data_IF_346273103415
#
_entry.id   IF_346273103415
#
_cell.length_a   1.000
_cell.length_b   1.000
_cell.length_c   1.000
_cell.angle_alpha   90.00
_cell.angle_beta   90.00
_cell.angle_gamma   90.00
#
_symmetry.space_group_name_H-M   'P 1'
#
loop_
_entity.id
_entity.type
_entity.pdbx_description
1 polymer ?
#
# COMPACT_ATOMS: atom_id res chain seq x y z
N UNK A 1 -22.39 -7.26 -1.85
CA UNK A 1 -22.47 -8.06 -1.20
C UNK A 1 -22.46 -7.80 0.39
N UNK A 2 -24.00 -7.75 1.24
CA UNK A 2 -23.82 -7.11 2.46
C UNK A 2 -23.65 -8.51 3.44
N UNK A 3 -22.46 -7.89 4.52
CA UNK A 3 -22.56 -9.27 5.53
C UNK A 3 -21.53 -10.32 4.76
N UNK A 4 -20.58 -9.95 3.97
CA UNK A 4 -19.98 -11.19 3.46
C UNK A 4 -18.86 -10.54 2.96
N UNK A 5 -17.70 -11.69 2.49
CA UNK A 5 -16.95 -11.58 2.04
C UNK A 5 -16.39 -12.96 0.81
N UNK A 6 -15.50 -12.29 -0.14
CA UNK A 6 -15.10 -12.71 -1.33
C UNK A 6 -14.29 -13.11 -2.12
N UNK A 7 -13.34 -13.72 -2.15
CA UNK A 7 -12.26 -14.27 -3.16
C UNK A 7 -12.68 -14.02 -4.65
N UNK A 8 -12.14 -13.04 -5.43
CA UNK A 8 -12.23 -12.78 -6.72
C UNK A 8 -10.84 -12.68 -7.58
N UNK A 9 -11.33 -12.97 -8.96
CA UNK A 9 -10.00 -12.82 -10.31
C UNK A 9 -8.66 -13.62 -9.19
N UNK A 10 -8.99 -14.89 -8.48
CA UNK A 10 -8.08 -15.49 -8.24
C UNK A 10 -7.06 -15.84 -9.22
N UNK A 11 -5.63 -16.40 -9.21
CA UNK A 11 -4.68 -16.44 -10.19
C UNK A 11 -4.28 -15.97 -11.42
N UNK A 12 -5.57 -14.99 -11.63
CA UNK A 12 -5.38 -14.56 -12.93
C UNK A 12 -6.18 -13.06 -12.69
N UNK A 13 -5.76 -11.90 -12.50
CA UNK A 13 -6.31 -10.41 -11.89
C UNK A 13 -5.83 -9.52 -12.69
N UNK A 14 -6.39 -8.60 -13.46
CA UNK A 14 -5.75 -7.84 -14.51
C UNK A 14 -4.93 -6.95 -13.59
N UNK A 15 -4.46 -6.82 -12.40
CA UNK A 15 -3.17 -5.99 -12.05
C UNK A 15 -2.49 -6.65 -12.29
N UNK A 16 -2.11 -7.52 -12.02
CA UNK A 16 -0.77 -8.95 -11.89
C UNK A 16 0.24 -7.98 -12.74
N UNK A 17 -0.06 -7.96 -13.88
CA UNK A 17 0.69 -7.87 -15.30
C UNK A 17 1.58 -6.35 -14.64
N UNK A 18 0.76 -5.69 -13.98
CA UNK A 18 0.92 -3.98 -13.81
C UNK A 18 1.87 -4.07 -12.57
N UNK A 19 1.58 -5.38 -11.37
CA UNK A 19 2.46 -5.24 -10.22
C UNK A 19 3.67 -5.73 -10.72
N UNK A 20 3.70 -6.85 -11.55
CA UNK A 20 4.85 -7.91 -11.87
C UNK A 20 5.84 -6.61 -12.67
N UNK A 21 5.22 -5.78 -13.42
CA UNK A 21 6.19 -4.81 -14.10
C UNK A 21 6.47 -3.69 -13.07
N UNK A 22 6.17 -3.28 -12.22
CA UNK A 22 6.63 -2.44 -11.22
C UNK A 22 7.50 -2.92 -10.15
N UNK A 23 7.34 -4.05 -9.87
CA UNK A 23 8.64 -4.84 -9.35
C UNK A 23 9.87 -5.31 -9.91
N UNK A 24 9.78 -5.77 -11.29
CA UNK A 24 10.46 -6.60 -12.07
C UNK A 24 11.12 -5.11 -12.13
N UNK A 25 10.61 -4.25 -12.87
CA UNK A 25 11.50 -2.45 -12.91
C UNK A 25 12.64 -2.38 -11.69
N UNK A 26 11.81 -2.38 -10.72
CA UNK A 26 12.46 -2.03 -9.04
C UNK A 26 13.14 -2.80 -9.08
N UNK A 27 13.17 -4.54 -9.15
CA UNK A 27 14.40 -5.61 -8.72
C UNK A 27 15.33 -5.45 -9.89
N UNK A 28 15.18 -4.88 -10.82
CA UNK A 28 16.15 -5.09 -12.17
C UNK A 28 16.19 -6.60 -12.68
N UNK A 29 15.22 -7.17 -12.09
CA UNK A 29 15.20 -8.64 -12.59
C UNK A 29 13.58 -9.01 -12.58
N UNK A 30 13.35 -10.32 -13.03
CA UNK A 30 11.62 -10.70 -14.10
C UNK A 30 10.94 -11.24 -12.25
N UNK A 31 10.25 -10.34 -11.72
CA UNK A 31 9.38 -10.56 -10.82
C UNK A 31 7.89 -11.21 -11.17
N UNK A 32 7.45 -12.78 -9.85
CA UNK A 32 6.47 -13.31 -10.07
C UNK A 32 5.57 -13.34 -8.44
N UNK A 33 4.44 -12.70 -8.97
CA UNK A 33 3.47 -12.57 -7.33
C UNK A 33 1.94 -13.08 -7.56
N UNK A 34 1.95 -13.90 -6.96
CA UNK A 34 0.74 -14.39 -5.60
C UNK A 34 -0.14 -13.53 -5.56
N UNK A 35 -1.10 -13.18 -6.26
CA UNK A 35 -2.23 -12.07 -5.84
C UNK A 35 -3.36 -13.05 -5.76
N UNK A 36 -4.29 -12.48 -4.52
CA UNK A 36 -5.54 -12.59 -4.61
C UNK A 36 -6.20 -11.73 -3.78
N UNK A 37 -7.09 -11.16 -4.72
CA UNK A 37 -7.95 -9.95 -4.35
C UNK A 37 -9.46 -10.67 -3.21
N UNK A 38 -9.74 -9.73 -2.14
CA UNK A 38 -11.16 -10.25 -1.92
C UNK A 38 -11.97 -9.39 -1.37
N UNK A 39 -13.27 -9.22 -2.01
CA UNK A 39 -14.19 -8.22 -1.74
C UNK A 39 -14.36 -8.32 -0.49
N UNK A 40 -14.68 -7.06 -0.08
CA UNK A 40 -15.08 -6.59 1.60
C UNK A 40 -16.15 -5.88 1.48
N UNK A 41 -17.28 -6.13 2.57
CA UNK A 41 -18.38 -5.38 3.01
C UNK A 41 -18.34 -4.27 3.13
N UNK A 42 -17.78 -3.23 2.16
CA UNK A 42 -17.43 -1.62 2.56
C UNK A 42 -17.20 -1.01 1.33
N UNK A 43 -17.63 0.12 1.22
CA UNK A 43 -17.75 1.10 0.32
C UNK A 43 -16.14 1.52 -0.04
N UNK A 44 -15.59 1.74 0.61
CA UNK A 44 -13.99 2.37 0.13
C UNK A 44 -12.98 1.85 1.49
N UNK A 45 -12.04 1.77 1.06
CA UNK A 45 -10.55 1.06 1.93
C UNK A 45 -10.10 0.50 0.94
N UNK A 46 -8.73 -0.33 1.35
CA UNK A 46 -8.13 -1.11 0.05
C UNK A 46 -6.87 -1.52 1.47
N UNK A 47 -6.49 -2.89 1.65
CA UNK A 47 -5.84 -3.06 2.62
C UNK A 47 -4.84 -4.58 1.26
N UNK A 48 -3.40 -4.43 1.54
CA UNK A 48 -2.69 -5.49 1.16
C UNK A 48 -2.08 -5.78 2.17
N UNK A 49 -1.79 -7.07 2.20
CA UNK A 49 -1.23 -8.01 3.00
C UNK A 49 -0.39 -8.90 2.24
N UNK A 50 1.23 -8.07 2.72
CA UNK A 50 2.41 -8.91 1.89
C UNK A 50 3.17 -9.65 2.83
N UNK A 51 3.80 -10.98 1.77
CA UNK A 51 4.45 -12.00 2.56
C UNK A 51 5.74 -11.84 1.57
N UNK A 52 6.58 -11.48 2.00
CA UNK A 52 8.00 -11.17 1.51
C UNK A 52 8.92 -12.09 2.73
N UNK A 53 10.34 -12.57 1.63
CA UNK A 53 11.26 -13.07 2.19
C UNK A 53 11.96 -12.38 2.07
N UNK A 54 12.87 -12.28 3.21
CA UNK A 54 13.99 -11.43 3.65
C UNK A 54 15.64 -11.62 3.02
N UNK A 55 16.26 -11.22 2.21
CA UNK A 55 17.65 -11.49 1.93
C UNK A 55 18.08 -11.91 2.72
N UNK A 56 19.01 -12.66 2.77
CA UNK A 56 20.31 -12.81 3.77
C UNK A 56 21.06 -11.82 4.62
N UNK A 57 21.07 -12.18 6.07
CA UNK A 57 21.43 -11.35 7.13
C UNK A 57 20.46 -9.94 6.69
N UNK A 58 19.32 -10.23 6.54
CA UNK A 58 18.54 -8.46 6.73
C UNK A 58 17.03 -9.02 7.54
N UNK A 59 17.26 -7.98 8.46
CA UNK A 59 16.66 -7.85 9.75
C UNK A 59 14.86 -7.73 9.40
N UNK A 60 13.71 -7.63 10.16
CA UNK A 60 12.66 -7.22 9.86
C UNK A 60 12.43 -5.58 10.00
N UNK A 61 13.45 -5.09 11.37
CA UNK A 61 13.77 -3.79 11.49
C UNK A 61 14.77 -3.37 10.30
N UNK A 62 15.59 -3.89 9.51
CA UNK A 62 16.32 -3.13 8.55
C UNK A 62 15.60 -2.98 7.60
N UNK A 63 14.19 -3.38 7.25
CA UNK A 63 13.13 -3.04 6.12
C UNK A 63 12.38 -2.38 6.75
N UNK A 64 11.78 -2.33 8.28
CA UNK A 64 11.35 -0.77 8.32
C UNK A 64 11.88 0.53 8.69
N UNK A 65 13.48 0.47 8.75
CA UNK A 65 14.64 1.57 8.86
C UNK A 65 14.21 1.69 7.45
N UNK A 66 14.64 0.92 6.79
CA UNK A 66 14.69 1.40 4.88
C UNK A 66 13.64 2.00 4.47
N UNK A 67 12.11 1.54 4.73
CA UNK A 67 11.07 2.08 4.56
C UNK A 67 11.04 3.54 5.24
N UNK A 68 11.29 3.88 6.31
CA UNK A 68 11.01 5.13 7.21
C UNK A 68 11.42 6.25 6.56
N UNK A 69 12.75 5.79 6.22
CA UNK A 69 14.15 6.92 5.76
C UNK A 69 13.46 7.24 4.55
N UNK A 70 13.12 6.08 3.43
CA UNK A 70 12.72 6.56 2.17
C UNK A 70 11.38 7.34 2.03
N UNK A 71 10.62 6.75 2.76
CA UNK A 71 9.08 7.70 2.82
C UNK A 71 9.31 8.77 3.56
N UNK A 72 10.28 9.40 4.61
CA UNK A 72 10.53 10.64 6.02
C UNK A 72 10.28 12.03 5.14
N UNK A 73 10.46 12.13 3.41
CA UNK A 73 9.96 13.29 3.08
C UNK A 73 8.45 12.94 2.06
N UNK A 74 8.37 12.08 2.12
CA UNK A 74 6.66 12.02 1.30
C UNK A 74 5.74 12.26 2.65
N UNK A 75 4.78 13.20 1.57
CA UNK A 75 3.68 13.94 2.58
C UNK A 75 2.14 12.81 2.40
N UNK A 76 2.24 12.03 1.19
CA UNK A 76 1.18 10.81 1.38
C UNK A 76 1.46 9.47 1.75
N UNK A 77 2.73 9.03 1.85
CA UNK A 77 2.81 7.87 2.58
C UNK A 77 3.44 7.88 4.32
N UNK A 78 2.86 7.48 5.27
CA UNK A 78 3.03 7.43 6.63
C UNK A 78 3.79 5.74 6.77
N UNK A 79 4.95 5.59 7.58
CA UNK A 79 5.23 4.47 8.33
C UNK A 79 5.13 3.92 9.65
N UNK A 80 4.00 3.55 9.89
CA UNK A 80 3.68 3.49 11.47
C UNK A 80 4.74 3.03 12.46
N UNK A 81 4.66 3.41 13.27
CA UNK A 81 5.05 2.93 14.60
C UNK A 81 5.17 1.85 15.31
N UNK A 82 6.10 1.41 15.57
CA UNK A 82 5.96 -0.54 15.83
C UNK A 82 4.67 -0.63 16.53
N UNK A 83 3.77 -1.95 16.65
CA UNK A 83 3.05 -2.86 17.30
C UNK A 83 1.69 -1.74 16.74
N UNK A 84 1.51 -0.97 15.63
CA UNK A 84 0.41 -0.32 15.05
C UNK A 84 0.27 -0.83 13.97
N UNK A 85 -1.10 -1.55 13.37
CA UNK A 85 -1.63 -1.80 12.13
C UNK A 85 -2.07 -0.93 11.82
N UNK A 86 -1.76 -0.79 10.21
CA UNK A 86 -2.57 0.19 9.40
C UNK A 86 -4.12 -0.48 9.16
N UNK A 87 -4.72 0.68 8.99
CA UNK A 87 -6.53 0.15 9.05
C UNK A 87 -6.86 0.95 7.99
N UNK A 88 -8.08 0.86 7.56
CA UNK A 88 -8.20 1.06 6.13
C UNK A 88 -9.51 2.62 6.36
N UNK A 89 -9.40 2.77 7.40
CA UNK A 89 -10.48 3.52 7.98
C UNK A 89 -9.93 4.85 8.57
N UNK A 90 -8.21 4.97 8.73
CA UNK A 90 -7.49 5.52 9.19
C UNK A 90 -7.52 6.35 7.79
N UNK A 91 -7.17 6.53 6.87
CA UNK A 91 -7.22 6.85 5.21
C UNK A 91 -8.07 7.36 4.24
N UNK A 92 -9.37 6.61 5.12
CA UNK A 92 -10.81 7.21 4.22
C UNK A 92 -11.15 8.63 3.54
N UNK A 93 -11.60 8.59 2.53
CA UNK A 93 -11.24 9.75 2.32
C UNK A 93 -10.44 10.84 2.10
N UNK A 94 -8.97 10.86 1.97
CA UNK A 94 -7.51 10.85 2.31
C UNK A 94 -7.05 10.62 1.18
N UNK A 95 -5.73 10.97 0.85
CA UNK A 95 -5.04 10.75 -0.28
C UNK A 95 -3.50 9.84 0.54
N UNK A 96 -3.99 9.77 1.78
CA UNK A 96 -2.94 9.03 2.36
C UNK A 96 -2.64 7.65 2.17
N UNK A 97 -1.33 7.34 2.64
CA UNK A 97 -1.10 5.69 2.35
C UNK A 97 -0.12 5.39 4.37
N UNK A 98 -0.97 4.04 4.77
CA UNK A 98 -0.28 4.23 5.89
C UNK A 98 0.31 2.64 5.90
N UNK A 99 1.71 2.21 5.77
CA UNK A 99 2.16 1.18 5.89
C UNK A 99 3.13 1.24 7.04
N UNK A 100 3.42 -0.76 7.14
CA UNK A 100 4.12 -1.12 8.70
C UNK A 100 4.57 -2.25 8.10
N UNK A 101 5.70 -2.86 8.87
CA UNK A 101 6.09 -4.18 8.80
C UNK A 101 6.12 -4.57 9.85
N UNK A 102 5.90 -5.92 9.88
CA UNK A 102 5.83 -7.48 11.00
C UNK A 102 6.40 -8.46 10.67
N UNK A 103 7.38 -8.78 12.16
CA UNK A 103 7.76 -10.10 11.65
C UNK A 103 6.91 -11.60 11.60
N UNK A 104 7.32 -12.31 10.36
CA UNK A 104 6.71 -13.40 10.26
C UNK A 104 7.00 -14.35 11.09
N UNK A 105 6.09 -15.24 11.50
CA UNK A 105 6.39 -16.46 12.53
C UNK A 105 7.28 -17.35 11.61
N UNK A 106 7.25 -17.49 10.05
CA UNK A 106 8.34 -18.27 9.47
C UNK A 106 9.55 -17.38 9.53
N UNK A 107 10.85 -18.06 10.08
CA UNK A 107 12.49 -17.46 10.05
C UNK A 107 12.17 -16.82 8.39
N UNK A 108 13.20 -15.78 8.47
CA UNK A 108 13.46 -14.90 7.48
C UNK A 108 12.21 -14.50 6.93
N UNK A 109 11.16 -14.34 7.06
CA UNK A 109 10.08 -13.39 6.39
C UNK A 109 9.81 -12.40 6.93
N UNK A 110 8.93 -11.36 6.31
CA UNK A 110 8.55 -10.32 7.00
C UNK A 110 6.80 -10.28 6.17
N UNK A 111 5.70 -9.62 7.22
CA UNK A 111 4.64 -9.09 6.52
C UNK A 111 5.13 -7.48 6.89
N UNK A 112 4.57 -7.37 5.06
CA UNK A 112 4.28 -5.81 4.95
C UNK A 112 2.57 -5.27 5.01
N UNK A 113 1.89 -4.39 5.77
CA UNK A 113 0.70 -4.39 5.87
C UNK A 113 0.41 -2.51 5.06
N UNK A 114 -0.11 -2.43 3.97
CA UNK A 114 -0.67 -1.35 3.35
C UNK A 114 -1.68 -0.75 3.77
N UNK A 115 -2.66 0.39 3.59
CA UNK A 115 -3.87 0.90 3.32
C UNK A 115 -3.61 1.99 2.84
N UNK A 116 -4.76 1.97 1.82
CA UNK A 116 -5.14 3.40 0.92
C UNK A 116 -6.40 3.54 0.77
N UNK A 117 -7.38 4.76 1.00
CA UNK A 117 -8.38 5.12 0.13
C UNK A 117 -8.41 4.82 -1.35
N UNK A 118 -9.58 3.57 -1.57
CA UNK A 118 -9.22 3.31 -3.26
C UNK A 118 -9.46 4.04 -4.26
N UNK A 119 -10.85 4.77 -3.64
CA UNK A 119 -11.07 5.74 -4.86
C UNK A 119 -10.17 6.94 -4.66
N UNK A 120 -9.60 7.30 -3.53
CA UNK A 120 -8.58 8.38 -3.39
C UNK A 120 -6.99 8.25 -4.14
N UNK A 121 -6.34 7.75 -3.11
CA UNK A 121 -4.92 7.45 -3.21
C UNK A 121 -4.60 6.47 -4.53
N UNK A 122 -5.75 5.53 -4.78
CA UNK A 122 -6.13 4.25 -5.29
C UNK A 122 -6.30 4.77 -6.39
N UNK A 123 -6.87 5.67 -6.41
CA UNK A 123 -7.44 6.43 -8.13
C UNK A 123 -7.38 7.87 -8.27
N UNK A 124 -8.41 8.67 -8.05
CA UNK A 124 -9.29 9.94 -8.52
C UNK A 124 -7.66 11.00 -7.52
N UNK A 125 -7.56 10.63 -6.31
CA UNK A 125 -6.27 11.54 -5.77
C UNK A 125 -5.02 11.42 -6.46
N UNK A 126 -4.85 10.31 -6.75
CA UNK A 126 -3.29 10.03 -7.60
C UNK A 126 -3.38 10.81 -8.86
N UNK A 127 -4.35 10.43 -9.32
CA UNK A 127 -4.79 11.37 -10.72
C UNK A 127 -4.54 12.78 -10.67
N UNK A 128 -4.78 13.44 -10.00
CA UNK A 128 -4.86 14.74 -9.40
C UNK A 128 -3.42 14.90 -8.90
N UNK A 129 -2.68 14.14 -8.01
CA UNK A 129 -1.42 14.16 -7.56
C UNK A 129 -0.18 14.66 -8.53
N UNK A 130 -0.59 13.42 -9.73
CA UNK A 130 -0.15 13.64 -11.10
C UNK A 130 -0.56 15.00 -11.83
N UNK A 131 -2.00 15.35 -11.95
CA UNK A 131 -1.89 16.41 -12.53
C UNK A 131 -1.28 17.80 -12.10
N UNK A 132 -1.34 17.74 -11.09
CA UNK A 132 -0.43 19.04 -9.88
C UNK A 132 0.86 18.89 -10.66
N UNK A 133 1.35 18.15 -10.57
CA UNK A 133 3.29 18.33 -10.69
C UNK A 133 3.28 18.56 -12.63
N UNK A 134 2.66 17.28 -13.63
CA UNK A 134 2.45 18.00 -14.70
C UNK A 134 2.18 19.46 -15.11
N UNK A 135 1.38 20.35 -14.29
CA UNK A 135 1.05 20.99 -14.41
C UNK A 135 1.85 22.41 -13.50
N UNK A 136 2.81 21.58 -12.91
CA UNK A 136 3.54 22.78 -12.43
C UNK A 136 3.32 23.53 -10.85
N UNK A 137 2.16 22.56 -10.47
CA UNK A 137 1.66 23.13 -8.87
C UNK A 137 2.31 22.13 -7.93
N UNK A 138 2.22 22.86 -6.82
CA UNK A 138 2.71 21.87 -5.73
C UNK A 138 2.14 20.52 -6.11
N UNK A 139 2.23 19.72 -5.48
CA UNK A 139 2.19 18.06 -5.76
C UNK A 139 0.56 18.23 -4.58
N UNK A 140 0.60 18.68 -3.39
CA UNK A 140 -0.07 18.35 -2.53
C UNK A 140 -1.68 18.99 -3.27
N UNK A 141 -1.89 19.94 -3.88
CA UNK A 141 -2.58 21.06 -4.12
C UNK A 141 -4.23 20.46 -4.44
N UNK A 142 -5.25 20.73 -3.63
CA UNK A 142 -6.36 20.16 -3.26
C UNK A 142 -6.63 18.58 -2.82
N UNK A 143 -5.33 18.00 -2.41
CA UNK A 143 -5.13 16.60 -1.38
C UNK A 143 -5.17 16.37 -0.27
N UNK A 144 -4.48 17.76 0.59
CA UNK A 144 -4.34 17.82 2.34
C UNK A 144 -5.60 17.45 2.79
N UNK A 145 -7.14 16.96 2.29
CA UNK A 145 -7.93 16.43 3.18
C UNK A 145 -7.78 15.27 4.36
N UNK A 146 -7.76 15.84 5.13
CA UNK A 146 -7.95 15.18 6.41
C UNK A 146 -8.61 13.72 6.25
N UNK A 147 -8.31 12.55 6.86
CA UNK A 147 -9.34 11.45 6.67
C UNK A 147 -10.77 11.32 7.35
N UNK A 148 -11.82 11.15 7.01
CA UNK A 148 -12.93 11.10 7.18
C UNK A 148 -13.14 9.73 8.32
N UNK A 149 -13.30 10.28 9.76
CA UNK A 149 -13.56 8.88 10.64
C UNK A 149 -14.50 9.91 11.53
N UNK A 150 -15.60 9.00 12.07
CA UNK A 150 -15.72 7.37 12.07
C UNK A 150 -16.46 7.04 10.85
#
# INVERSE_FOLDING_TARGET
VSEGIFSYGITRHRHVPEIEQELSDAANSRVTVSFTPTLMPMSRGMQSTINVELAPGVSVEDLKQHLTKFYEKEEFVAVLPDGQAPHTKYVQGSNGCHINVFPDRIPGRAIIISVIDNLVKGASGQALQNLNLMMGYPENTGLSCMPLFP
#
